data_IF_451125689252
#
_entry.id   IF_451125689252
#
_cell.length_a   1.000
_cell.length_b   1.000
_cell.length_c   1.000
_cell.angle_alpha   90.00
_cell.angle_beta   90.00
_cell.angle_gamma   90.00
#
_symmetry.space_group_name_H-M   'P 1'
#
loop_
_entity.id
_entity.type
_entity.pdbx_description
1 polymer ?
#
# COMPACT_ATOMS: atom_id res chain seq x y z
N UNK A 1 -5.05 6.52 -19.58
CA UNK A 1 -5.23 6.59 -20.95
C UNK A 1 -4.18 7.77 -21.19
N UNK A 2 -3.14 7.98 -20.80
CA UNK A 2 -2.40 8.47 -20.83
C UNK A 2 -1.06 7.28 -21.12
N UNK A 3 -1.24 6.20 -20.06
CA UNK A 3 -0.18 4.89 -19.73
C UNK A 3 -0.11 3.78 -21.79
N UNK A 4 -1.54 4.08 -21.87
CA UNK A 4 -1.87 3.42 -23.02
C UNK A 4 -0.74 4.03 -24.03
N UNK A 5 -1.26 5.58 -24.57
CA UNK A 5 -0.22 6.31 -25.48
C UNK A 5 0.76 5.85 -25.27
N UNK A 6 1.83 6.23 -23.91
CA UNK A 6 3.10 6.06 -23.93
C UNK A 6 3.74 4.66 -24.37
N UNK A 7 2.68 3.96 -23.80
CA UNK A 7 3.20 2.17 -24.41
C UNK A 7 2.89 2.18 -25.87
N UNK A 8 2.22 2.98 -26.44
CA UNK A 8 2.17 2.89 -28.22
C UNK A 8 3.38 3.52 -28.72
N UNK A 9 3.61 4.67 -28.38
CA UNK A 9 4.99 5.50 -28.55
C UNK A 9 6.17 4.57 -28.49
N UNK A 10 5.97 4.23 -27.07
CA UNK A 10 7.15 3.48 -26.50
C UNK A 10 7.49 2.26 -28.17
N UNK A 11 6.27 1.72 -28.46
CA UNK A 11 6.57 0.75 -29.26
C UNK A 11 6.49 0.90 -30.46
N UNK A 12 6.10 1.77 -30.55
CA UNK A 12 6.33 2.63 -32.12
C UNK A 12 7.46 3.31 -32.36
N UNK A 13 8.31 3.68 -31.32
CA UNK A 13 9.58 4.32 -31.68
C UNK A 13 10.72 2.96 -31.51
N UNK A 14 10.48 2.11 -30.49
CA UNK A 14 11.84 0.46 -30.33
C UNK A 14 11.34 0.26 -32.07
N UNK A 15 10.18 -0.73 -32.61
CA UNK A 15 9.77 -0.90 -34.18
C UNK A 15 10.28 -0.16 -34.68
N UNK A 16 10.54 1.05 -34.73
CA UNK A 16 11.24 1.95 -36.25
C UNK A 16 13.17 2.09 -36.12
N UNK A 17 13.23 1.25 -34.69
CA UNK A 17 14.71 1.22 -34.62
C UNK A 17 15.66 2.75 -33.97
N UNK A 18 14.75 3.14 -33.67
CA UNK A 18 15.14 4.67 -32.76
C UNK A 18 15.20 4.09 -31.00
N UNK A 19 15.80 4.67 -30.91
CA UNK A 19 16.07 4.60 -29.21
C UNK A 19 15.42 5.64 -28.29
N UNK A 20 14.52 5.68 -27.69
CA UNK A 20 13.47 6.78 -27.24
C UNK A 20 14.14 7.44 -26.54
N UNK A 21 13.55 8.58 -25.66
CA UNK A 21 14.30 9.80 -25.30
C UNK A 21 14.57 9.63 -24.11
N UNK A 22 15.81 10.24 -23.62
CA UNK A 22 15.67 9.73 -21.65
C UNK A 22 14.73 9.62 -20.72
N UNK A 23 13.93 10.98 -21.24
CA UNK A 23 12.71 10.96 -20.63
C UNK A 23 11.75 9.97 -20.26
N UNK A 24 11.38 9.17 -21.56
CA UNK A 24 10.62 7.63 -21.63
C UNK A 24 11.37 6.63 -20.75
N UNK A 25 12.50 6.72 -20.97
CA UNK A 25 13.48 5.70 -19.90
C UNK A 25 13.51 5.63 -19.12
N UNK A 26 13.47 7.30 -18.11
CA UNK A 26 13.20 7.04 -16.85
C UNK A 26 11.75 6.82 -16.38
N UNK A 27 10.80 7.42 -17.72
CA UNK A 27 9.65 7.04 -16.48
C UNK A 27 9.43 5.84 -16.64
N UNK A 28 10.13 4.90 -17.51
CA UNK A 28 9.78 3.37 -17.78
C UNK A 28 10.34 2.44 -16.26
N UNK A 29 11.44 3.34 -16.36
CA UNK A 29 12.56 2.54 -15.13
C UNK A 29 11.34 3.00 -13.69
N UNK A 30 11.18 4.18 -13.35
CA UNK A 30 10.42 4.43 -12.15
C UNK A 30 9.21 3.67 -11.79
N UNK A 31 8.58 3.59 -13.24
CA UNK A 31 7.30 2.59 -13.01
C UNK A 31 7.58 1.25 -13.01
N UNK A 32 8.75 0.28 -13.82
CA UNK A 32 8.55 -0.72 -13.35
C UNK A 32 9.67 -0.70 -11.85
N UNK A 33 10.34 0.07 -11.29
CA UNK A 33 10.74 -0.24 -10.12
C UNK A 33 9.28 -0.02 -9.03
N UNK A 34 8.49 0.87 -9.03
CA UNK A 34 7.07 0.84 -8.67
C UNK A 34 6.08 -0.38 -8.72
N UNK A 35 6.24 -1.03 -9.21
CA UNK A 35 5.61 -2.20 -9.32
C UNK A 35 6.11 -3.43 -8.56
N UNK A 36 7.62 -2.85 -8.76
CA UNK A 36 8.54 -3.96 -8.04
C UNK A 36 8.41 -4.32 -6.42
N UNK A 37 8.26 -2.64 -6.16
CA UNK A 37 8.13 -2.36 -5.00
C UNK A 37 6.67 -2.78 -4.35
N UNK A 38 5.68 -2.51 -5.28
CA UNK A 38 4.09 -3.47 -4.72
C UNK A 38 4.22 -4.38 -4.47
N UNK A 39 5.19 -5.41 -5.12
CA UNK A 39 4.75 -6.63 -5.22
C UNK A 39 6.15 -7.18 -3.66
N UNK A 40 6.89 -6.53 -3.61
CA UNK A 40 7.68 -6.87 -2.55
C UNK A 40 6.80 -6.17 -1.47
N UNK A 41 6.10 -5.36 -1.01
CA UNK A 41 5.55 -4.72 0.05
C UNK A 41 4.29 -6.00 0.20
N UNK A 42 3.70 -6.50 -0.91
CA UNK A 42 2.83 -7.90 -1.08
C UNK A 42 3.18 -9.32 -0.14
N UNK A 43 4.68 -8.97 0.44
CA UNK A 43 5.11 -10.30 1.20
C UNK A 43 5.26 -9.90 2.37
N UNK A 44 6.29 -8.34 2.57
CA UNK A 44 6.53 -8.08 3.60
C UNK A 44 6.02 -8.30 5.12
N UNK A 45 5.21 -8.25 5.48
CA UNK A 45 4.17 -8.40 6.79
C UNK A 45 3.80 -9.44 6.81
N UNK A 46 3.57 -10.60 5.60
CA UNK A 46 3.00 -12.03 5.89
C UNK A 46 4.05 -12.69 6.94
N UNK A 47 5.34 -12.33 6.99
CA UNK A 47 6.00 -13.12 8.09
C UNK A 47 5.80 -12.68 9.68
N UNK A 48 5.36 -11.27 9.91
CA UNK A 48 4.76 -11.11 11.17
C UNK A 48 3.68 -11.63 11.64
N UNK A 49 2.33 -11.05 10.40
CA UNK A 49 1.28 -12.11 10.51
C UNK A 49 1.49 -13.39 11.19
N UNK A 50 2.48 -14.20 10.25
CA UNK A 50 2.38 -15.35 10.89
C UNK A 50 3.35 -15.81 12.24
N UNK A 51 3.69 -14.85 12.13
CA UNK A 51 4.92 -14.86 14.13
C UNK A 51 3.49 -14.56 14.85
N UNK A 52 2.72 -13.68 14.77
CA UNK A 52 2.16 -13.37 15.82
C UNK A 52 1.17 -14.46 15.79
N UNK A 53 0.42 -14.87 15.03
CA UNK A 53 -0.64 -16.53 15.01
C UNK A 53 0.35 -17.39 15.21
N UNK A 54 1.17 -17.86 14.92
CA UNK A 54 2.01 -19.22 14.94
C UNK A 54 2.14 -18.74 16.82
N UNK A 55 2.55 -17.63 17.74
CA UNK A 55 2.80 -18.05 18.98
C UNK A 55 2.12 -17.32 19.50
N UNK A 56 0.68 -17.19 18.80
CA UNK A 56 -0.85 -17.29 19.51
C UNK A 56 -0.62 -15.84 20.85
N UNK A 57 0.52 -15.13 20.83
CA UNK A 57 1.00 -13.92 21.61
C UNK A 57 1.12 -12.55 20.75
N UNK A 58 0.61 -11.88 21.08
CA UNK A 58 1.45 -10.31 20.92
C UNK A 58 1.94 -9.70 22.59
N UNK A 59 2.55 -10.47 22.93
CA UNK A 59 3.24 -9.73 24.02
C UNK A 59 4.63 -8.99 23.69
N UNK A 60 5.30 -8.04 24.05
CA UNK A 60 6.12 -7.61 23.37
C UNK A 60 5.62 -6.86 21.96
N UNK A 61 4.16 -6.53 21.51
CA UNK A 61 3.97 -5.68 20.16
C UNK A 61 3.35 -4.24 21.37
N UNK A 62 3.55 -3.19 20.77
CA UNK A 62 2.67 -2.01 20.87
C UNK A 62 1.49 -1.67 19.56
N UNK A 63 0.03 -2.33 20.71
CA UNK A 63 -1.10 -2.04 19.80
C UNK A 63 -1.13 -0.58 19.05
N UNK A 64 -0.56 0.55 19.70
CA UNK A 64 -1.04 1.66 19.81
C UNK A 64 0.23 2.01 18.39
N UNK A 65 1.72 1.16 18.23
CA UNK A 65 2.35 1.74 17.26
C UNK A 65 1.67 0.65 15.97
N UNK A 66 1.01 -0.45 15.95
CA UNK A 66 0.15 -0.44 14.62
C UNK A 66 -0.52 0.01 14.72
N UNK A 67 -1.34 0.67 15.27
CA UNK A 67 -2.57 1.49 15.03
C UNK A 67 -2.29 2.96 14.23
N UNK A 68 -0.98 3.20 14.98
CA UNK A 68 -0.08 5.01 13.95
C UNK A 68 0.29 4.05 12.82
N UNK A 69 0.59 2.69 12.29
CA UNK A 69 1.34 2.65 10.80
C UNK A 69 -0.02 2.09 10.32
N UNK A 70 -0.92 1.40 10.78
CA UNK A 70 -2.41 1.44 10.09
C UNK A 70 -2.96 2.83 9.41
N UNK A 71 -2.72 3.97 10.25
CA UNK A 71 -3.21 5.16 10.09
C UNK A 71 -2.52 5.65 9.08
N UNK A 72 -1.14 6.05 9.06
CA UNK A 72 0.26 6.52 8.42
C UNK A 72 -0.28 5.84 7.01
N UNK A 73 -0.29 4.11 6.70
CA UNK A 73 -0.30 3.84 5.28
C UNK A 73 -1.89 3.99 4.89
N UNK A 74 -3.23 4.62 5.64
CA UNK A 74 -4.29 5.28 5.11
C UNK A 74 -3.75 6.41 4.66
N UNK A 75 -2.90 7.22 5.15
CA UNK A 75 -2.76 8.66 4.67
C UNK A 75 -1.97 8.81 3.97
N UNK A 76 -1.05 7.54 3.09
CA UNK A 76 -0.28 7.80 2.32
C UNK A 76 -1.09 7.25 1.32
N UNK A 77 -2.12 6.13 1.33
CA UNK A 77 -2.58 5.72 0.10
C UNK A 77 -3.57 7.17 -0.17
N UNK A 78 -4.05 7.98 0.83
CA UNK A 78 -5.09 8.10 0.66
C UNK A 78 -4.35 10.19 0.04
N UNK A 79 -3.26 10.25 0.38
CA UNK A 79 -2.35 11.57 -0.52
C UNK A 79 -2.20 10.97 -1.86
N UNK A 80 -2.12 9.48 -1.96
CA UNK A 80 -1.81 9.31 -3.59
C UNK A 80 -3.20 9.52 -4.67
N UNK A 81 -4.24 9.19 -3.64
CA UNK A 81 -5.44 9.24 -4.30
C UNK A 81 -5.94 10.69 -4.77
N UNK A 82 -5.64 11.55 -3.62
CA UNK A 82 -6.23 12.76 -3.88
C UNK A 82 -5.26 13.90 -4.75
N UNK A 83 -3.73 13.74 -5.03
CA UNK A 83 -2.93 13.76 -5.64
C UNK A 83 -3.11 13.50 -7.47
N UNK A 84 -4.00 12.48 -7.48
CA UNK A 84 -4.62 11.53 -8.80
C UNK A 84 -3.22 11.08 -9.17
N UNK A 85 -2.64 10.32 -8.64
CA UNK A 85 -1.14 9.79 -8.96
C UNK A 85 -1.39 8.86 -9.67
N UNK A 86 -0.23 8.14 -10.35
CA UNK A 86 -0.60 6.92 -10.55
C UNK A 86 -0.31 5.73 -9.61
N UNK A 87 -1.04 4.36 -10.03
CA UNK A 87 -1.17 3.54 -9.30
C UNK A 87 0.05 3.12 -8.80
N UNK A 88 1.07 3.01 -9.62
CA UNK A 88 2.52 2.79 -9.80
C UNK A 88 3.20 3.68 -8.55
N UNK A 89 3.24 4.70 -8.67
CA UNK A 89 3.63 5.66 -7.02
C UNK A 89 2.92 5.17 -5.70
N UNK A 90 1.31 4.94 -5.60
CA UNK A 90 1.10 4.62 -4.40
C UNK A 90 0.33 3.35 -3.88
N UNK A 91 0.34 2.43 -4.69
CA UNK A 91 -0.52 1.29 -5.06
C UNK A 91 0.36 0.03 -3.96
N UNK A 92 1.71 0.14 -3.72
CA UNK A 92 2.21 -0.31 -2.57
C UNK A 92 1.57 0.07 -1.27
N UNK A 93 1.26 1.25 -1.10
CA UNK A 93 0.04 1.49 0.34
C UNK A 93 -1.01 0.95 0.30
N UNK A 94 -1.27 0.95 -0.69
CA UNK A 94 -2.90 -0.13 -0.90
C UNK A 94 -2.83 -1.39 -0.58
N UNK A 95 -1.82 -2.02 -0.91
CA UNK A 95 -1.25 -3.74 -0.78
C UNK A 95 -0.70 -3.53 1.03
N UNK A 96 -0.19 -2.50 1.34
CA UNK A 96 0.13 -2.64 2.63
C UNK A 96 -0.68 -2.34 3.46
N UNK A 97 -1.88 -1.58 3.26
CA UNK A 97 -3.05 -1.30 4.09
C UNK A 97 -3.53 -2.73 4.61
N UNK A 98 -4.08 -2.84 3.47
CA UNK A 98 -5.11 -4.55 3.55
C UNK A 98 -4.65 -5.33 4.37
N UNK A 99 -2.45 -5.62 4.23
CA UNK A 99 -2.16 -6.46 5.60
C UNK A 99 -1.78 -5.51 6.67
N UNK A 100 -1.98 -4.29 6.99
CA UNK A 100 -1.59 -4.17 7.77
C UNK A 100 -2.82 -4.27 9.00
N UNK A 101 -3.82 -4.41 8.63
CA UNK A 101 -5.02 -4.29 8.84
C UNK A 101 -5.89 -5.92 9.23
N UNK A 102 -5.39 -6.72 8.50
CA UNK A 102 -4.99 -7.87 9.02
C UNK A 102 -4.40 -8.41 10.06
N UNK A 103 -2.54 -7.66 10.45
CA UNK A 103 -1.80 -7.99 11.17
C UNK A 103 -2.23 -7.12 12.81
N UNK A 104 -3.05 -5.90 12.64
CA UNK A 104 -3.78 -5.43 13.99
C UNK A 104 -5.07 -5.89 14.14
N UNK A 105 -5.37 -6.70 13.35
CA UNK A 105 -7.12 -7.65 13.95
C UNK A 105 -6.06 -8.68 14.27
N UNK A 106 -5.23 -9.03 14.27
CA UNK A 106 -4.46 -10.34 14.64
C UNK A 106 -3.81 -10.51 16.15
N UNK A 107 -3.12 -8.66 16.13
CA UNK A 107 -2.90 -8.45 17.25
C UNK A 107 -3.92 -8.23 18.38
N UNK A 108 -4.89 -7.61 18.32
CA UNK A 108 -6.32 -7.06 18.84
C UNK A 108 -6.57 -8.47 19.28
N UNK A 109 -6.75 -9.42 19.10
CA UNK A 109 -7.32 -10.74 19.50
C UNK A 109 -6.55 -11.68 20.56
N UNK A 110 -4.90 -11.47 20.18
CA UNK A 110 -4.35 -12.17 21.10
C UNK A 110 -3.65 -10.84 22.34
N UNK A 111 -3.52 -9.60 22.08
CA UNK A 111 -3.16 -8.49 23.30
C UNK A 111 -4.43 -8.34 24.29
N UNK A 112 -5.85 -9.09 23.56
CA UNK A 112 -6.78 -9.16 24.38
C UNK A 112 -7.21 -7.90 24.87
N UNK A 113 -7.27 -7.21 23.92
CA UNK A 113 -8.08 -5.54 24.19
C UNK A 113 -9.51 -5.71 23.95
N UNK A 114 -9.94 -4.88 24.55
CA UNK A 114 -11.94 -4.51 24.19
C UNK A 114 -12.42 -4.26 23.40
N UNK A 115 -13.11 -5.07 22.60
CA UNK A 115 -13.62 -5.31 21.49
C UNK A 115 -13.92 -3.86 20.76
N UNK A 116 -14.46 -2.79 21.74
CA UNK A 116 -14.71 -1.50 21.18
C UNK A 116 -13.61 -0.72 20.35
N UNK A 117 -12.03 -1.12 20.80
CA UNK A 117 -11.39 -0.13 20.38
C UNK A 117 -11.15 -0.56 18.97
N UNK A 118 -11.11 -1.50 18.53
CA UNK A 118 -10.85 -1.51 16.68
C UNK A 118 -12.17 -1.31 16.29
N UNK A 119 -12.89 -1.96 16.63
CA UNK A 119 -14.61 -1.43 16.38
C UNK A 119 -14.26 0.50 15.86
N UNK A 120 -13.84 1.27 17.07
CA UNK A 120 -14.01 2.60 16.66
C UNK A 120 -12.92 2.78 15.92
N UNK A 121 -11.75 2.48 16.05
CA UNK A 121 -10.18 2.77 15.05
C UNK A 121 -10.86 2.59 13.56
N UNK A 122 -11.49 1.43 13.35
CA UNK A 122 -11.76 0.75 11.84
C UNK A 122 -12.92 1.82 11.53
N UNK A 123 -13.74 1.87 12.16
CA UNK A 123 -14.95 3.37 11.93
C UNK A 123 -14.83 4.68 11.71
N UNK A 124 -13.56 5.01 12.43
CA UNK A 124 -12.91 5.80 12.01
C UNK A 124 -12.25 6.37 10.91
N UNK A 125 -11.45 5.21 10.87
CA UNK A 125 -10.52 5.04 9.55
C UNK A 125 -11.42 4.93 8.02
N UNK A 126 -12.73 4.45 8.38
CA UNK A 126 -13.58 4.00 6.95
C UNK A 126 -13.85 5.49 6.92
N UNK A 127 -14.85 6.16 8.06
CA UNK A 127 -15.27 7.34 7.36
C UNK A 127 -14.28 8.47 7.22
N UNK A 128 -12.73 8.62 7.77
CA UNK A 128 -12.08 9.20 6.89
C UNK A 128 -11.58 9.08 5.99
N UNK A 129 -11.44 7.51 5.39
CA UNK A 129 -11.32 7.56 3.84
C UNK A 129 -12.07 7.96 2.81
N UNK A 130 -13.41 7.11 3.51
CA UNK A 130 -15.32 8.06 2.68
C UNK A 130 -14.74 9.44 2.15
N UNK A 131 -14.68 10.55 3.02
CA UNK A 131 -13.90 11.74 3.31
C UNK A 131 -13.37 12.14 2.07
N UNK A 132 -11.96 11.46 1.98
CA UNK A 132 -10.94 11.59 1.44
C UNK A 132 -11.31 11.49 0.02
N UNK A 133 -12.04 10.12 0.07
CA UNK A 133 -12.70 9.51 -1.70
C UNK A 133 -13.86 10.27 -2.38
N UNK A 134 -14.27 11.23 -1.66
CA UNK A 134 -15.48 11.89 -1.97
C UNK A 134 -14.68 13.34 -2.85
#
# INVERSE_FOLDING_TARGET
MEDLKVAQDVLSEVLSGRIPEWSVITLLATRMIGYCIMVAAAVTKVPQILAVIRNKSAEGLSVISFELELLGTALHMSYGYAHNLPISAYGEAIVMFIQSVVLNTAIYNYAKTPTIRPTVIYLAMGYGLAFVLR
#
